data_IF_962647245941
#
_entry.id   IF_962647245941
#
_cell.length_a   1.000
_cell.length_b   1.000
_cell.length_c   1.000
_cell.angle_alpha   90.00
_cell.angle_beta   90.00
_cell.angle_gamma   90.00
#
_symmetry.space_group_name_H-M   'P 1'
#
loop_
_entity.id
_entity.type
_entity.pdbx_description
1 polymer ?
#
# COMPACT_ATOMS: atom_id res chain seq x y z
N UNK A 1 -22.36 -0.96 -12.01
CA UNK A 1 -22.03 -0.54 -10.18
C UNK A 1 -20.73 0.66 -10.90
N UNK A 2 -21.31 1.77 -10.16
CA UNK A 2 -20.36 2.71 -9.95
C UNK A 2 -19.07 2.60 -9.41
N UNK A 3 -18.19 3.51 -9.83
CA UNK A 3 -16.93 3.49 -9.33
C UNK A 3 -16.89 3.84 -7.81
N UNK A 4 -17.51 4.51 -7.17
CA UNK A 4 -17.46 4.96 -6.09
C UNK A 4 -17.86 3.61 -4.61
N UNK A 5 -18.71 2.86 -5.93
CA UNK A 5 -19.39 1.43 -4.75
C UNK A 5 -18.29 0.07 -4.68
N UNK A 6 -17.72 0.23 -5.29
CA UNK A 6 -16.32 -0.74 -5.27
C UNK A 6 -15.03 -0.17 -3.83
N UNK A 7 -15.17 0.87 -4.12
CA UNK A 7 -14.23 1.95 -3.40
C UNK A 7 -15.08 1.78 -1.86
N UNK A 8 -16.20 1.97 -1.58
CA UNK A 8 -16.89 1.40 -0.43
C UNK A 8 -16.70 0.38 -0.22
N UNK A 9 -16.87 -0.71 -0.77
CA UNK A 9 -16.62 -1.63 -0.62
C UNK A 9 -15.55 -2.65 -0.16
N UNK A 10 -14.57 -1.81 -0.38
CA UNK A 10 -12.98 -2.30 0.48
C UNK A 10 -12.73 -1.61 1.79
N UNK A 11 -13.61 0.11 2.13
CA UNK A 11 -13.81 -0.06 3.25
C UNK A 11 -14.71 -0.72 3.91
N UNK A 12 -15.91 -1.17 3.44
CA UNK A 12 -16.83 -1.59 4.24
C UNK A 12 -16.03 -3.14 4.78
N UNK A 13 -15.11 -3.70 3.99
CA UNK A 13 -14.37 -5.04 4.39
C UNK A 13 -13.42 -4.48 5.08
N UNK A 14 -12.35 -3.47 4.92
CA UNK A 14 -11.58 -3.13 6.03
C UNK A 14 -12.15 -3.07 7.74
N UNK A 15 -13.17 -2.08 7.30
CA UNK A 15 -13.96 -1.79 8.78
C UNK A 15 -14.94 -2.77 9.00
N UNK A 16 -15.22 -4.00 8.71
CA UNK A 16 -15.52 -5.06 9.17
C UNK A 16 -14.84 -6.33 9.69
N UNK A 17 -13.61 -6.02 9.35
CA UNK A 17 -12.37 -7.02 9.66
C UNK A 17 -12.07 -5.88 10.78
N UNK A 18 -12.05 -4.73 11.10
CA UNK A 18 -11.84 -4.27 12.36
C UNK A 18 -12.61 -4.49 13.35
N UNK A 19 -13.82 -4.58 13.05
CA UNK A 19 -15.09 -4.55 14.01
C UNK A 19 -15.16 -6.35 14.50
N UNK A 20 -14.99 -7.32 14.07
CA UNK A 20 -14.67 -8.50 13.67
C UNK A 20 -13.56 -8.52 14.84
N UNK A 21 -12.31 -7.98 14.48
CA UNK A 21 -11.21 -7.94 15.46
C UNK A 21 -11.49 -7.91 17.08
N UNK A 22 -11.86 -6.68 17.19
CA UNK A 22 -12.37 -6.02 18.64
C UNK A 22 -13.78 -6.93 19.25
N UNK A 23 -14.94 -7.70 18.44
CA UNK A 23 -15.96 -8.00 19.07
C UNK A 23 -16.13 -9.61 18.68
N UNK A 24 -15.13 -10.57 18.02
CA UNK A 24 -14.71 -11.96 18.39
C UNK A 24 -13.26 -12.54 18.97
N UNK A 25 -13.88 -12.90 19.94
CA UNK A 25 -12.50 -13.88 20.52
C UNK A 25 -11.87 -15.03 19.81
N UNK A 26 -12.49 -15.28 18.17
CA UNK A 26 -12.02 -16.58 17.91
C UNK A 26 -10.72 -15.78 16.74
N UNK A 27 -11.69 -14.55 16.18
CA UNK A 27 -10.93 -13.57 15.18
C UNK A 27 -9.55 -13.31 15.81
N UNK A 28 -9.62 -12.71 17.12
CA UNK A 28 -8.24 -12.58 17.80
C UNK A 28 -7.44 -13.36 17.93
N UNK A 29 -8.08 -14.66 18.52
CA UNK A 29 -7.15 -15.99 18.62
C UNK A 29 -6.54 -16.38 17.38
N UNK A 30 -7.25 -16.35 16.30
CA UNK A 30 -6.63 -16.59 14.81
C UNK A 30 -5.79 -15.62 14.92
N UNK A 31 -5.84 -14.00 14.49
CA UNK A 31 -4.49 -13.53 14.49
C UNK A 31 -3.65 -13.24 14.94
N UNK A 32 -3.53 -13.46 16.13
CA UNK A 32 -3.06 -13.60 17.87
C UNK A 32 -1.68 -14.55 17.09
N UNK A 33 -1.64 -15.29 16.89
CA UNK A 33 -0.52 -16.31 15.95
C UNK A 33 -0.06 -16.49 14.58
N UNK A 34 -0.66 -14.73 13.88
CA UNK A 34 -0.16 -13.94 12.98
C UNK A 34 0.87 -12.71 13.29
N UNK A 35 0.54 -12.44 14.38
CA UNK A 35 1.11 -11.36 15.68
C UNK A 35 2.24 -12.52 16.43
N UNK A 36 2.27 -13.15 16.63
CA UNK A 36 3.72 -13.77 17.13
C UNK A 36 4.49 -14.12 15.62
N UNK A 37 4.24 -14.89 14.89
CA UNK A 37 4.36 -14.82 13.63
C UNK A 37 6.01 -13.98 12.89
N UNK A 38 4.78 -13.06 13.16
CA UNK A 38 5.32 -11.55 12.61
C UNK A 38 6.51 -10.91 13.77
N UNK A 39 5.94 -10.90 14.78
CA UNK A 39 7.33 -10.59 15.83
C UNK A 39 8.73 -11.17 15.88
N UNK A 40 8.55 -12.73 15.57
CA UNK A 40 10.00 -13.08 15.74
C UNK A 40 10.64 -12.49 14.63
N UNK A 41 10.62 -11.78 13.20
CA UNK A 41 10.96 -11.21 11.87
C UNK A 41 10.19 -10.15 11.27
N UNK A 42 9.81 -9.11 11.99
CA UNK A 42 8.69 -8.28 11.56
C UNK A 42 9.12 -7.12 10.14
N UNK A 43 10.07 -7.34 9.67
CA UNK A 43 10.35 -6.60 8.68
C UNK A 43 10.45 -7.67 7.72
N UNK A 44 11.33 -9.03 7.96
CA UNK A 44 11.44 -10.21 6.85
C UNK A 44 9.54 -10.60 6.41
N UNK A 45 8.90 -10.47 7.89
CA UNK A 45 7.22 -11.13 7.12
C UNK A 45 6.58 -9.69 6.65
N UNK A 46 6.67 -8.13 7.05
CA UNK A 46 6.23 -7.32 6.05
C UNK A 46 6.85 -7.49 4.75
N UNK A 47 7.96 -7.07 4.55
CA UNK A 47 8.78 -7.23 3.33
C UNK A 47 8.07 -8.24 2.28
N UNK A 48 7.56 -9.31 2.75
CA UNK A 48 7.32 -10.77 2.27
C UNK A 48 5.76 -10.39 2.13
N UNK A 49 5.03 -10.26 3.38
CA UNK A 49 3.67 -9.83 2.56
C UNK A 49 3.11 -8.70 1.94
N UNK A 50 3.47 -7.46 1.69
CA UNK A 50 3.80 -6.39 0.72
C UNK A 50 3.83 -6.90 -0.32
N UNK A 51 5.26 -7.57 -0.59
CA UNK A 51 5.85 -8.24 -1.88
C UNK A 51 4.79 -9.25 -2.67
N UNK A 52 3.92 -10.06 -1.87
CA UNK A 52 2.52 -10.94 -1.97
C UNK A 52 1.90 -10.06 -2.41
N UNK A 53 1.07 -8.87 -1.79
CA UNK A 53 0.06 -8.60 -1.99
C UNK A 53 0.52 -7.19 -3.11
N UNK A 54 1.19 -6.91 -2.90
CA UNK A 54 1.27 -5.53 -3.81
C UNK A 54 2.30 -5.89 -5.30
N UNK A 55 2.63 -6.98 -5.56
CA UNK A 55 3.62 -6.77 -6.52
C UNK A 55 3.48 -8.53 -6.94
N UNK A 56 2.99 -9.34 -6.19
CA UNK A 56 3.30 -10.96 -7.24
C UNK A 56 1.81 -11.36 -7.45
N UNK A 57 0.57 -10.96 -6.37
CA UNK A 57 -0.41 -11.14 -6.74
C UNK A 57 -0.88 -10.26 -8.13
N UNK A 58 -1.08 -8.74 -7.67
CA UNK A 58 -1.61 -8.39 -8.94
C UNK A 58 -1.18 -8.31 -10.25
N UNK A 59 0.58 -8.60 -9.87
CA UNK A 59 1.14 -8.76 -11.37
C UNK A 59 0.61 -10.19 -12.50
N UNK A 60 0.88 -11.37 -11.54
CA UNK A 60 0.26 -12.38 -11.76
C UNK A 60 -1.70 -12.54 -12.67
N UNK A 61 -2.09 -11.47 -11.84
CA UNK A 61 -3.77 -11.44 -12.08
C UNK A 61 -3.54 -10.81 -13.24
N UNK A 62 -2.62 -9.78 -13.89
CA UNK A 62 -2.84 -8.94 -14.95
C UNK A 62 -2.59 -9.77 -15.98
N UNK A 63 -1.34 -10.62 -15.64
CA UNK A 63 -0.93 -11.48 -17.00
C UNK A 63 -1.74 -12.71 -17.09
N UNK A 64 -2.75 -13.21 -16.09
CA UNK A 64 -3.57 -14.43 -16.30
C UNK A 64 -4.61 -13.89 -17.19
N UNK A 65 -5.07 -12.19 -16.61
CA UNK A 65 -6.66 -11.82 -17.50
C UNK A 65 -5.92 -10.80 -19.04
N UNK A 66 -4.51 -11.16 -19.09
CA UNK A 66 -4.21 -10.95 -20.60
C UNK A 66 -3.97 -9.52 -20.90
N UNK A 67 -3.76 -8.73 -19.77
CA UNK A 67 -3.77 -7.48 -19.78
C UNK A 67 -2.31 -7.02 -19.67
N UNK A 68 -1.77 -7.73 -19.55
CA UNK A 68 -0.37 -7.14 -19.08
C UNK A 68 0.63 -8.24 -19.66
N UNK A 69 1.38 -8.38 -20.79
CA UNK A 69 2.46 -9.26 -21.27
C UNK A 69 3.81 -9.45 -19.94
N UNK A 70 4.20 -10.90 -19.95
CA UNK A 70 4.95 -11.24 -18.40
C UNK A 70 6.18 -10.87 -19.00
N UNK A 71 7.20 -9.97 -18.59
CA UNK A 71 8.50 -9.29 -18.84
C UNK A 71 9.39 -9.69 -17.49
N UNK A 72 9.95 -10.67 -17.58
CA UNK A 72 10.73 -11.00 -16.16
C UNK A 72 11.45 -10.14 -15.73
N UNK A 73 12.37 -8.49 -16.17
CA UNK A 73 13.19 -8.14 -15.62
C UNK A 73 12.25 -7.18 -14.63
N UNK A 74 10.81 -7.02 -15.33
CA UNK A 74 9.86 -5.81 -14.73
C UNK A 74 9.43 -6.36 -13.12
N UNK A 75 9.07 -8.10 -13.59
CA UNK A 75 8.37 -8.94 -12.39
C UNK A 75 9.54 -8.98 -11.18
N UNK A 76 10.77 -8.65 -11.70
CA UNK A 76 11.86 -8.92 -10.61
C UNK A 76 11.90 -7.71 -9.81
N UNK A 77 11.64 -6.67 -10.80
CA UNK A 77 11.72 -5.38 -9.84
C UNK A 77 10.99 -5.13 -9.14
N UNK A 78 9.81 -5.39 -9.55
CA UNK A 78 8.67 -5.06 -8.69
C UNK A 78 8.81 -6.00 -7.37
N UNK A 79 8.63 -7.12 -7.88
CA UNK A 79 9.18 -8.09 -6.22
C UNK A 79 10.40 -7.69 -5.68
N UNK A 80 11.25 -7.36 -5.84
CA UNK A 80 12.39 -7.08 -4.76
C UNK A 80 12.14 -5.05 -4.16
N UNK A 81 11.30 -4.18 -5.18
CA UNK A 81 10.79 -2.99 -4.69
C UNK A 81 9.92 -2.92 -3.42
N UNK A 82 8.57 -3.90 -3.94
CA UNK A 82 7.49 -4.21 -2.78
C UNK A 82 7.91 -5.33 -2.04
N UNK A 83 8.84 -6.03 -1.62
CA UNK A 83 9.67 -6.03 -0.62
C UNK A 83 10.44 -5.21 0.42
N UNK A 84 11.20 -4.75 -0.18
CA UNK A 84 11.91 -3.55 0.53
C UNK A 84 11.06 -2.11 1.00
N UNK A 85 10.12 -1.80 0.13
CA UNK A 85 8.86 -1.45 0.64
C UNK A 85 7.95 -1.34 2.11
N UNK A 86 7.39 -3.05 2.14
CA UNK A 86 6.89 -3.53 3.06
C UNK A 86 7.87 -3.08 4.20
N UNK A 87 9.37 -3.91 3.94
CA UNK A 87 10.18 -3.64 5.04
C UNK A 87 10.37 -2.25 5.68
N UNK A 88 10.17 -1.53 4.94
CA UNK A 88 10.12 0.36 5.30
C UNK A 88 9.01 0.77 5.69
N UNK A 89 8.01 0.47 5.50
CA UNK A 89 6.70 0.53 6.07
C UNK A 89 6.59 -0.06 7.58
N UNK A 90 7.13 -1.04 7.66
CA UNK A 90 7.17 -1.50 9.08
C UNK A 90 7.79 -0.76 9.49
N UNK A 91 8.73 -0.61 9.56
CA UNK A 91 9.85 0.41 10.36
C UNK A 91 9.52 1.54 10.46
N UNK A 92 8.64 2.31 9.58
CA UNK A 92 7.96 3.52 9.67
C UNK A 92 6.73 3.42 10.63
N UNK A 93 6.05 2.57 10.78
CA UNK A 93 4.83 1.92 11.70
C UNK A 93 5.53 2.00 13.10
N UNK A 94 6.75 1.51 13.16
CA UNK A 94 6.81 0.91 14.43
C UNK A 94 7.52 2.51 14.90
N UNK A 95 8.41 3.10 14.19
CA UNK A 95 8.60 4.41 14.52
C UNK A 95 7.46 5.53 15.19
N UNK A 96 6.74 5.46 14.37
CA UNK A 96 5.42 5.93 14.77
C UNK A 96 4.68 5.58 16.53
N UNK A 97 4.84 4.37 16.23
CA UNK A 97 4.24 3.76 17.78
C UNK A 97 4.74 4.01 19.01
N UNK A 98 6.02 4.18 18.55
CA UNK A 98 7.16 4.72 19.56
C UNK A 98 7.33 6.36 20.17
N UNK A 99 6.73 6.73 18.70
CA UNK A 99 6.78 8.90 19.14
C UNK A 99 5.63 8.91 19.54
N UNK A 100 4.12 7.96 18.64
CA UNK A 100 3.04 9.00 19.15
C UNK A 100 2.11 7.87 20.08
N UNK A 101 2.70 6.46 20.59
CA UNK A 101 2.28 5.71 21.32
C UNK A 101 1.32 4.64 20.44
N UNK A 102 0.51 3.60 21.07
CA UNK A 102 0.17 2.71 20.13
C UNK A 102 -1.61 2.86 20.85
N UNK A 103 -1.96 4.26 20.80
CA UNK A 103 -3.10 4.54 21.54
C UNK A 103 -4.24 4.43 20.37
N UNK A 104 -5.18 4.14 20.47
CA UNK A 104 -6.08 4.45 19.42
C UNK A 104 -7.46 5.16 19.45
N UNK A 105 -7.23 6.15 20.23
CA UNK A 105 -7.66 7.23 20.08
C UNK A 105 -7.85 8.32 18.98
N UNK A 106 -9.05 9.37 19.07
CA UNK A 106 -8.84 9.60 17.78
C UNK A 106 -7.22 11.15 17.58
N UNK A 107 -7.09 12.01 18.89
CA UNK A 107 -6.01 12.54 18.40
C UNK A 107 -4.57 11.36 17.96
N UNK A 108 -3.77 10.30 18.87
CA UNK A 108 -3.56 9.55 18.21
C UNK A 108 -3.20 8.92 16.82
N UNK A 109 -4.41 8.89 16.77
CA UNK A 109 -4.69 8.16 15.49
C UNK A 109 -4.73 9.28 14.20
N UNK A 110 -5.21 10.34 14.40
CA UNK A 110 -4.92 11.77 13.62
C UNK A 110 -3.30 12.28 13.76
N UNK A 111 -2.87 12.13 14.70
CA UNK A 111 -1.44 12.25 14.52
C UNK A 111 -0.49 11.86 13.53
N UNK A 112 -0.73 10.28 13.59
CA UNK A 112 -0.15 9.47 12.77
C UNK A 112 -1.06 9.37 11.38
N UNK A 113 -2.02 9.68 10.90
CA UNK A 113 -2.46 9.74 9.34
C UNK A 113 -1.99 11.38 9.09
N UNK A 114 -1.64 12.31 9.97
CA UNK A 114 -1.22 13.65 9.65
C UNK A 114 0.07 13.61 9.10
N UNK A 115 0.84 13.10 9.82
CA UNK A 115 2.63 12.63 9.43
C UNK A 115 2.69 10.93 8.72
N UNK A 116 1.71 10.32 8.68
CA UNK A 116 1.97 9.32 7.48
C UNK A 116 1.84 10.36 6.02
N UNK A 117 0.48 10.82 5.75
CA UNK A 117 0.14 11.55 4.65
C UNK A 117 1.03 12.53 4.13
N UNK A 118 1.27 13.69 5.23
CA UNK A 118 1.81 14.98 4.44
C UNK A 118 3.46 14.93 4.67
N UNK A 119 3.96 13.96 5.72
CA UNK A 119 5.42 13.88 5.80
C UNK A 119 6.06 12.72 4.69
N UNK A 120 5.52 11.62 5.12
CA UNK A 120 6.30 9.94 4.69
C UNK A 120 5.65 9.90 3.76
N UNK A 121 4.31 10.31 3.05
CA UNK A 121 3.77 9.75 1.46
C UNK A 121 4.29 11.04 0.92
N UNK A 122 3.93 12.48 1.06
CA UNK A 122 4.58 13.46 0.30
C UNK A 122 5.94 13.36 -0.37
N UNK A 123 6.77 13.36 0.83
CA UNK A 123 8.24 13.57 0.78
C UNK A 123 8.95 12.61 -0.26
N UNK A 124 8.62 11.51 0.47
CA UNK A 124 9.70 10.15 0.27
C UNK A 124 8.57 9.07 -0.39
N UNK A 125 7.75 8.91 0.12
CA UNK A 125 7.05 7.23 -0.77
C UNK A 125 6.58 7.05 -1.76
N UNK A 126 5.69 8.17 -2.18
CA UNK A 126 4.97 8.84 -3.08
C UNK A 126 5.97 9.06 -4.21
N UNK A 127 7.40 10.10 -4.01
CA UNK A 127 7.74 10.44 -5.47
C UNK A 127 9.34 9.25 -5.31
N UNK A 128 9.55 8.44 -4.13
CA UNK A 128 9.95 6.72 -4.39
C UNK A 128 9.56 6.33 -5.41
N UNK A 129 8.17 5.84 -5.29
CA UNK A 129 7.37 5.28 -6.37
C UNK A 129 7.54 5.63 -8.00
N UNK A 130 6.92 6.82 -7.69
CA UNK A 130 7.21 7.39 -9.07
C UNK A 130 8.71 7.34 -9.71
N UNK A 131 10.04 7.63 -9.19
CA UNK A 131 10.91 7.57 -9.79
C UNK A 131 11.37 6.50 -10.21
N UNK A 132 10.90 5.26 -9.48
CA UNK A 132 10.98 3.76 -9.71
C UNK A 132 10.50 3.72 -11.03
N UNK A 133 9.20 3.92 -10.98
CA UNK A 133 8.27 3.16 -12.14
C UNK A 133 8.65 4.26 -13.35
N UNK A 134 8.73 5.16 -13.07
CA UNK A 134 9.81 6.27 -14.63
C UNK A 134 10.61 5.54 -15.06
N UNK A 135 12.14 4.65 -13.91
CA UNK A 135 12.72 3.65 -14.72
C UNK A 135 12.14 2.61 -15.54
N UNK A 136 11.09 1.96 -14.57
CA UNK A 136 10.77 0.91 -15.15
C UNK A 136 10.12 1.19 -16.89
N UNK A 137 9.22 2.63 -16.93
CA UNK A 137 8.63 2.99 -17.81
C UNK A 137 9.33 2.93 -19.37
N UNK A 138 11.04 3.21 -18.90
CA UNK A 138 11.81 3.61 -19.80
C UNK A 138 12.98 2.32 -20.09
N UNK A 139 12.18 1.14 -20.05
CA UNK A 139 12.98 0.06 -20.10
C UNK A 139 14.03 -0.38 -19.57
N UNK A 140 15.05 0.32 -17.95
CA UNK A 140 15.46 0.46 -17.04
C UNK A 140 16.88 0.89 -18.10
N UNK A 141 16.71 1.48 -19.06
CA UNK A 141 17.99 2.73 -19.87
C UNK A 141 17.87 3.73 -18.67
N UNK A 142 19.10 4.09 -18.54
CA UNK A 142 19.58 4.72 -16.94
C UNK A 142 20.03 6.15 -17.70
N UNK A 143 20.05 6.18 -19.04
CA UNK A 143 20.12 7.36 -19.92
C UNK A 143 19.15 8.03 -20.04
N UNK A 144 17.46 7.20 -20.18
CA UNK A 144 16.06 7.73 -20.97
C UNK A 144 15.91 8.00 -19.58
N UNK A 145 16.14 7.27 -18.02
CA UNK A 145 15.48 7.59 -17.44
C UNK A 145 15.44 8.91 -16.64
N UNK A 146 16.79 9.83 -17.20
CA UNK A 146 18.03 10.90 -16.77
C UNK A 146 16.60 11.76 -17.16
N UNK A 147 16.50 11.81 -18.50
CA UNK A 147 15.29 12.74 -19.22
C UNK A 147 14.13 12.72 -18.61
N UNK A 148 13.16 11.52 -18.05
CA UNK A 148 12.30 11.79 -17.28
C UNK A 148 12.30 12.03 -16.06
N UNK A 149 13.63 12.51 -15.41
CA UNK A 149 13.72 13.18 -13.92
C UNK A 149 13.79 14.51 -14.75
N UNK A 150 12.77 15.22 -15.03
CA UNK A 150 12.60 16.62 -15.72
C UNK A 150 11.77 17.43 -14.85
N UNK A 151 11.25 18.83 -15.34
CA UNK A 151 10.06 19.31 -14.45
C UNK A 151 9.26 19.18 -14.03
N UNK A 152 8.17 18.48 -15.38
CA UNK A 152 7.45 17.93 -15.54
C UNK A 152 6.66 16.83 -14.59
N UNK A 153 7.84 15.74 -14.43
CA UNK A 153 7.75 14.81 -13.37
C UNK A 153 7.53 15.26 -12.23
N UNK A 154 8.39 16.52 -11.44
CA UNK A 154 8.09 16.54 -10.12
C UNK A 154 7.34 17.85 -9.87
N UNK A 155 6.85 18.68 -10.87
CA UNK A 155 5.83 19.77 -10.96
C UNK A 155 4.17 19.27 -11.52
N UNK A 156 4.26 18.33 -11.86
CA UNK A 156 3.01 17.79 -12.05
C UNK A 156 2.59 16.51 -11.53
N UNK A 157 3.50 15.57 -12.22
CA UNK A 157 3.11 13.97 -12.28
C UNK A 157 3.11 13.73 -10.72
N UNK A 158 4.26 13.93 -10.30
CA UNK A 158 4.22 13.46 -8.59
C UNK A 158 3.07 14.02 -7.89
N UNK A 159 3.19 15.69 -7.81
CA UNK A 159 2.08 16.22 -7.17
C UNK A 159 0.84 15.66 -7.18
N UNK A 160 0.12 15.27 -8.92
CA UNK A 160 -1.12 14.55 -9.02
C UNK A 160 -1.41 13.20 -8.53
N UNK A 161 0.13 12.65 -8.41
CA UNK A 161 -0.08 11.05 -7.84
C UNK A 161 -0.12 11.53 -5.79
N UNK A 162 0.33 12.36 -5.46
CA UNK A 162 0.39 12.86 -3.88
C UNK A 162 -1.48 12.83 -3.90
N UNK A 163 -1.55 13.94 -4.72
CA UNK A 163 -3.38 14.38 -4.41
C UNK A 163 -4.35 12.95 -4.55
N UNK A 164 -4.07 12.21 -5.67
CA UNK A 164 -4.67 10.70 -6.01
C UNK A 164 -4.57 9.98 -4.57
N UNK A 165 -3.35 9.62 -4.42
CA UNK A 165 -2.63 8.93 -3.29
C UNK A 165 -3.23 9.66 -1.71
N UNK A 166 -3.47 10.59 -1.76
CA UNK A 166 -3.65 11.37 -0.11
C UNK A 166 -5.88 10.71 0.23
N UNK A 167 -5.97 10.79 -1.46
CA UNK A 167 -7.85 10.88 -1.20
C UNK A 167 -8.40 9.45 -1.00
N UNK A 168 -7.26 8.30 -1.06
CA UNK A 168 -7.03 6.79 -0.80
C UNK A 168 -6.74 6.73 0.81
N UNK A 169 -5.48 7.25 0.83
CA UNK A 169 -5.16 6.94 1.74
C UNK A 169 -5.10 7.61 3.28
N UNK A 170 -5.46 8.48 2.91
CA UNK A 170 -6.16 9.47 4.22
C UNK A 170 -7.61 8.25 5.15
N UNK A 171 -7.97 8.38 4.15
CA UNK A 171 -9.35 7.43 5.32
C UNK A 171 -8.54 6.08 5.89
N UNK A 172 -8.03 5.39 4.55
CA UNK A 172 -7.31 4.14 4.76
C UNK A 172 -6.36 3.93 6.40
N UNK A 173 -5.74 4.56 6.21
CA UNK A 173 -4.97 5.13 7.42
C UNK A 173 -5.37 5.20 8.58
N UNK A 174 -6.37 6.04 8.61
CA UNK A 174 -7.52 6.12 10.02
C UNK A 174 -7.49 4.80 10.57
N UNK A 175 -8.30 3.89 9.39
CA UNK A 175 -8.72 2.52 9.80
C UNK A 175 -7.63 1.07 10.25
N UNK A 176 -6.69 1.69 9.46
CA UNK A 176 -5.11 0.73 9.42
C UNK A 176 -4.52 1.39 10.99
N UNK A 177 -4.83 2.76 11.32
CA UNK A 177 -3.67 2.89 12.93
C UNK A 177 -5.13 2.51 13.89
N UNK A 178 -6.27 2.09 13.40
CA UNK A 178 -7.20 1.50 15.00
C UNK A 178 -6.86 0.35 14.50
N UNK A 179 -6.16 -0.61 14.21
CA UNK A 179 -5.98 -1.43 15.04
C UNK A 179 -4.29 -1.79 15.24
N UNK A 180 -3.97 -3.00 16.02
CA UNK A 180 -2.87 -3.05 16.90
C UNK A 180 -1.43 -3.29 15.64
N UNK A 181 -0.37 -2.18 16.54
CA UNK A 181 0.40 -1.99 15.31
C UNK A 181 0.98 -3.17 14.55
N UNK A 182 0.96 -4.81 15.27
CA UNK A 182 1.63 -5.94 14.47
C UNK A 182 0.52 -6.36 13.35
N UNK A 183 -0.54 -5.78 13.60
CA UNK A 183 -1.94 -5.72 12.14
C UNK A 183 -1.87 -4.90 11.44
N UNK A 184 -1.25 -3.20 11.47
CA UNK A 184 -0.97 -2.67 10.63
C UNK A 184 -1.05 -2.94 9.04
N UNK A 185 0.09 -3.46 8.85
CA UNK A 185 1.06 -4.13 7.90
C UNK A 185 0.06 -4.69 7.14
N UNK A 186 -0.22 -6.14 7.53
CA UNK A 186 -1.18 -7.08 6.88
C UNK A 186 -2.57 -6.30 6.26
N UNK A 187 -3.44 -5.20 7.40
CA UNK A 187 -4.45 -4.55 6.86
C UNK A 187 -3.84 -3.59 5.78
N UNK A 188 -2.88 -3.09 5.90
CA UNK A 188 -2.46 -1.96 4.73
C UNK A 188 -2.38 -2.72 3.29
N UNK A 189 -1.78 -3.77 3.35
CA UNK A 189 -1.69 -4.61 2.06
C UNK A 189 -3.22 -5.21 1.53
N UNK A 190 -3.72 -5.85 2.41
CA UNK A 190 -5.10 -5.88 2.19
C UNK A 190 -5.82 -4.67 1.09
N UNK A 191 -5.98 -3.73 1.86
CA UNK A 191 -6.59 -2.76 1.79
C UNK A 191 -5.90 -2.54 -0.09
N UNK A 192 -4.69 -2.13 -0.15
CA UNK A 192 -4.01 -2.06 -1.28
C UNK A 192 -4.27 -2.62 -2.35
N UNK A 193 -4.59 -3.98 -2.10
CA UNK A 193 -4.42 -5.48 -2.80
C UNK A 193 -6.05 -5.01 -3.42
N UNK A 194 -7.34 -5.10 -2.60
CA UNK A 194 -8.57 -4.51 -3.37
C UNK A 194 -8.00 -3.59 -3.88
N UNK A 195 -7.89 -2.51 -4.12
CA UNK A 195 -7.79 -1.38 -4.84
C UNK A 195 -7.07 -1.15 -5.77
N UNK A 196 -5.64 -2.01 -6.20
CA UNK A 196 -5.52 -2.52 -7.65
C UNK A 196 -6.17 -3.36 -8.26
N UNK A 197 -6.91 -4.37 -7.45
CA UNK A 197 -8.17 -5.20 -7.92
C UNK A 197 -9.40 -4.58 -8.94
N UNK A 198 -9.72 -3.11 -7.64
CA UNK A 198 -10.60 -2.25 -7.71
C UNK A 198 -10.65 -1.22 -9.40
N UNK A 199 -9.34 -0.69 -9.36
CA UNK A 199 -9.17 0.20 -10.61
C UNK A 199 -8.66 -1.06 -11.70
N UNK A 200 -8.49 -2.06 -11.61
CA UNK A 200 -8.44 -2.84 -12.96
C UNK A 200 -9.81 -3.45 -13.23
N UNK A 201 -10.57 -3.15 -12.43
CA UNK A 201 -12.50 -3.70 -12.96
C UNK A 201 -12.55 -2.50 -13.61
N UNK A 202 -12.68 -1.12 -12.78
CA UNK A 202 -13.10 0.25 -13.74
C UNK A 202 -12.25 0.33 -15.00
N UNK A 203 -11.29 -0.02 -15.36
CA UNK A 203 -10.29 0.29 -16.24
C UNK A 203 -11.09 -0.20 -17.60
N UNK A 204 -11.79 -1.66 -16.98
CA UNK A 204 -12.59 -2.28 -18.35
C UNK A 204 -13.61 -1.77 -18.94
N UNK A 205 -14.36 -1.14 -18.03
CA UNK A 205 -15.65 -0.60 -18.40
C UNK A 205 -15.57 0.92 -19.55
N UNK A 206 -14.50 1.28 -19.59
CA UNK A 206 -13.98 2.29 -20.39
C UNK A 206 -13.55 2.40 -22.25
N UNK A 207 -13.60 1.09 -22.29
CA UNK A 207 -12.85 0.58 -23.59
C UNK A 207 -13.92 -0.21 -24.34
N UNK A 208 -15.26 -0.17 -24.15
CA UNK A 208 -16.34 -0.28 -25.28
C UNK A 208 -17.32 0.95 -25.81
#
# INVERSE_FOLDING_TARGET
MCSSDLGIGVFVIALSLVFSYYNSTSVQSALSGLMEIKAQNRYLFSGLSTMLFAALLPYTFLCLSKRLMFHPKVFVLMLVFWFWKGSEIELFYSFQADVFGTGTDFATIAKKVLVDQFIFSTIYAVPCIVIVYAWKEVGFSFMLWKRELNKELFRIKIPSVIVSNMMIWIPSCAVIYSVPTPLQVPLSNLIGFFFVLMIEVLTKKSSI
#
